data_IF_929386124649
#
_entry.id   IF_929386124649
#
_cell.length_a   1.000
_cell.length_b   1.000
_cell.length_c   1.000
_cell.angle_alpha   90.00
_cell.angle_beta   90.00
_cell.angle_gamma   90.00
#
_symmetry.space_group_name_H-M   'P 1'
#
loop_
_entity.id
_entity.type
_entity.pdbx_description
1 polymer ?
#
# COMPACT_ATOMS: atom_id res chain seq x y z
N UNK A 1 -6.58 9.51 25.41
CA UNK A 1 -5.76 9.27 24.44
C UNK A 1 -4.55 8.26 24.83
N UNK A 2 -4.40 7.25 24.42
CA UNK A 2 -3.30 6.22 24.66
C UNK A 2 -2.19 6.79 23.88
N UNK A 3 -1.05 6.74 24.93
CA UNK A 3 0.58 6.90 24.91
C UNK A 3 0.98 6.08 24.33
N UNK A 4 1.77 5.56 23.54
CA UNK A 4 2.74 4.90 22.74
C UNK A 4 4.27 5.36 22.91
N UNK A 5 5.05 4.80 23.82
CA UNK A 5 6.39 4.66 23.61
C UNK A 5 7.23 4.66 22.79
N UNK A 6 8.00 5.10 21.73
CA UNK A 6 8.80 4.49 20.61
C UNK A 6 9.66 3.97 20.90
N UNK A 7 10.27 3.06 20.99
CA UNK A 7 11.93 2.69 20.65
C UNK A 7 12.72 2.76 19.04
N UNK A 8 14.04 3.20 19.39
CA UNK A 8 14.44 2.72 17.77
C UNK A 8 15.77 2.07 18.25
N UNK A 9 15.80 1.43 17.11
CA UNK A 9 17.32 0.53 17.03
C UNK A 9 18.12 0.06 15.10
N UNK A 10 19.12 1.06 14.84
CA UNK A 10 19.88 0.84 13.43
C UNK A 10 20.39 -0.33 13.40
N UNK A 11 20.21 -1.25 12.39
CA UNK A 11 20.94 -2.22 11.86
C UNK A 11 21.74 -2.16 10.58
N UNK A 12 22.58 -2.71 10.21
CA UNK A 12 22.89 -2.74 9.08
C UNK A 12 22.08 -3.85 8.58
N UNK A 13 21.91 -3.62 6.91
CA UNK A 13 21.12 -4.90 6.46
C UNK A 13 21.85 -4.80 5.14
N UNK A 14 23.35 -4.61 4.73
CA UNK A 14 23.94 -5.25 3.36
C UNK A 14 24.03 -6.14 2.66
N UNK A 15 23.14 -7.47 3.51
CA UNK A 15 23.28 -9.11 3.09
C UNK A 15 22.21 -9.63 2.88
N UNK A 16 20.52 -8.48 3.45
CA UNK A 16 19.65 -8.89 3.35
C UNK A 16 18.57 -7.65 2.77
N UNK A 17 18.03 -8.22 2.07
CA UNK A 17 16.89 -7.18 1.29
C UNK A 17 15.77 -7.07 1.76
N UNK A 18 14.37 -5.99 1.39
CA UNK A 18 13.20 -5.84 2.09
C UNK A 18 12.89 -6.77 1.60
N UNK A 19 12.17 -7.73 0.43
CA UNK A 19 11.80 -9.44 0.06
C UNK A 19 12.14 -10.17 1.16
N UNK A 20 13.60 -10.18 1.20
CA UNK A 20 14.13 -11.38 2.40
C UNK A 20 13.96 -11.08 3.71
N UNK A 21 13.77 -9.69 4.62
CA UNK A 21 13.41 -9.23 5.74
C UNK A 21 11.73 -9.42 5.97
N UNK A 22 10.56 -8.93 4.57
CA UNK A 22 9.25 -9.20 4.51
C UNK A 22 8.69 -11.02 4.91
N UNK A 23 9.78 -11.51 3.98
CA UNK A 23 9.49 -13.52 3.72
C UNK A 23 9.66 -13.84 5.22
N UNK A 24 10.80 -13.49 6.22
CA UNK A 24 10.80 -13.99 7.19
C UNK A 24 9.86 -13.26 8.31
N UNK A 25 9.30 -12.31 7.93
CA UNK A 25 8.40 -11.84 8.75
C UNK A 25 7.02 -12.52 8.89
N UNK A 26 6.35 -12.44 7.40
CA UNK A 26 5.08 -12.13 7.51
C UNK A 26 4.46 -13.61 7.91
N UNK A 27 5.10 -14.79 8.30
CA UNK A 27 4.87 -16.24 9.00
C UNK A 27 4.91 -15.59 10.90
N UNK A 28 5.02 -14.92 11.35
CA UNK A 28 5.58 -14.62 12.71
C UNK A 28 4.44 -13.45 12.90
N UNK A 29 4.10 -12.34 11.76
CA UNK A 29 3.24 -11.42 11.97
C UNK A 29 1.79 -11.64 11.52
N UNK A 30 0.78 -11.27 11.56
CA UNK A 30 -0.25 -11.50 11.00
C UNK A 30 -0.56 -9.73 10.38
N UNK A 31 -0.80 -9.63 9.02
CA UNK A 31 -1.03 -8.80 7.92
C UNK A 31 -0.19 -7.98 7.90
N UNK A 32 0.92 -8.24 7.65
CA UNK A 32 2.26 -7.59 7.14
C UNK A 32 2.56 -7.42 6.12
N UNK A 33 2.95 -6.21 5.85
CA UNK A 33 2.71 -5.14 4.56
C UNK A 33 4.16 -5.04 3.94
N UNK A 34 4.51 -5.16 3.16
CA UNK A 34 5.70 -4.05 1.88
C UNK A 34 5.68 -3.19 1.32
N UNK A 35 6.18 -2.36 1.40
CA UNK A 35 6.11 -1.01 0.27
C UNK A 35 7.53 -0.52 0.06
N UNK A 36 7.76 -0.72 -1.13
CA UNK A 36 8.97 -0.03 -2.03
C UNK A 36 9.32 0.80 -2.85
N UNK A 37 10.00 1.99 -2.58
CA UNK A 37 10.25 3.19 -3.43
C UNK A 37 11.60 2.16 -4.68
N UNK A 38 11.24 2.43 -5.92
CA UNK A 38 12.22 1.77 -6.53
C UNK A 38 13.17 3.36 -7.79
N UNK A 39 12.76 4.40 -7.03
CA UNK A 39 13.25 5.93 -7.34
C UNK A 39 14.47 5.56 -7.36
N UNK A 40 15.04 5.51 -8.84
CA UNK A 40 16.55 6.06 -9.39
C UNK A 40 16.96 7.02 -9.10
N UNK A 41 16.24 8.17 -9.39
CA UNK A 41 16.59 9.89 -8.80
C UNK A 41 16.85 10.44 -7.75
N UNK A 42 16.02 10.21 -6.96
CA UNK A 42 16.12 10.22 -5.71
C UNK A 42 16.82 9.63 -4.90
N UNK A 43 18.22 9.68 -4.76
CA UNK A 43 19.48 8.27 -4.29
C UNK A 43 19.25 8.62 -2.96
N UNK A 44 18.92 9.56 -1.97
CA UNK A 44 19.18 9.49 -1.00
C UNK A 44 17.65 9.50 0.05
N UNK A 45 16.94 8.91 -0.60
CA UNK A 45 15.38 8.94 -0.33
C UNK A 45 14.68 7.60 -0.73
N UNK A 46 15.42 6.47 -1.27
CA UNK A 46 14.86 5.41 -1.58
C UNK A 46 14.87 4.53 -0.23
N UNK A 47 13.67 4.56 0.29
CA UNK A 47 13.11 3.84 1.70
C UNK A 47 12.02 2.91 1.05
N UNK A 48 12.44 1.39 1.96
CA UNK A 48 11.03 0.00 2.07
C UNK A 48 10.83 0.13 3.21
N UNK A 49 9.42 -0.09 3.36
CA UNK A 49 8.36 0.22 4.96
C UNK A 49 8.53 -1.39 4.78
N UNK A 50 8.39 -2.16 6.16
CA UNK A 50 8.01 -3.43 6.50
C UNK A 50 7.00 -2.48 7.59
N UNK A 51 6.05 -2.91 7.39
CA UNK A 51 4.75 -2.70 8.90
C UNK A 51 4.37 -3.89 9.61
N UNK A 52 4.38 -4.87 10.32
CA UNK A 52 3.62 -5.64 11.33
C UNK A 52 3.20 -5.87 12.38
N UNK A 53 2.30 -6.55 12.71
CA UNK A 53 1.80 -6.38 14.14
C UNK A 53 0.72 -5.23 14.73
N UNK A 54 -0.24 -5.06 13.25
CA UNK A 54 -1.34 -3.56 13.53
C UNK A 54 -1.64 -3.90 14.90
N UNK A 55 -1.88 -3.23 15.97
CA UNK A 55 -2.57 -2.77 16.79
C UNK A 55 -3.85 -2.02 16.51
N UNK A 56 -4.10 -1.31 16.09
CA UNK A 56 -5.66 -0.74 15.63
C UNK A 56 -5.67 -0.54 13.89
N UNK A 57 -7.01 -0.84 13.91
CA UNK A 57 -7.62 -0.52 12.42
C UNK A 57 -9.10 0.31 12.04
N UNK A 58 -9.19 1.05 10.73
CA UNK A 58 -10.05 1.64 10.60
C UNK A 58 -10.30 1.43 9.41
N UNK A 59 -11.92 0.96 9.47
CA UNK A 59 -11.80 0.02 7.79
C UNK A 59 -13.60 0.01 7.73
N UNK A 60 -13.76 0.54 6.73
CA UNK A 60 -15.26 0.33 5.91
C UNK A 60 -15.77 -0.68 5.00
N UNK A 61 -16.73 -1.55 5.24
CA UNK A 61 -17.15 -2.65 4.50
C UNK A 61 -18.70 -2.84 4.78
N UNK A 62 -19.45 -2.93 3.55
CA UNK A 62 -20.89 -2.88 3.30
C UNK A 62 -21.87 -1.52 4.08
N UNK A 63 -21.24 -0.39 3.74
CA UNK A 63 -21.65 0.83 4.52
C UNK A 63 -21.65 0.37 6.32
N UNK A 64 -20.59 0.11 6.44
CA UNK A 64 -20.32 -0.33 7.97
C UNK A 64 -18.82 0.67 8.28
N UNK A 65 -18.53 1.54 9.16
CA UNK A 65 -17.46 1.70 9.46
C UNK A 65 -16.72 1.10 10.86
N UNK A 66 -15.68 0.20 10.88
CA UNK A 66 -15.21 -0.19 12.53
C UNK A 66 -14.09 0.19 12.61
N UNK A 67 -13.85 0.34 13.84
CA UNK A 67 -12.17 0.92 14.30
C UNK A 67 -12.00 -0.24 15.47
N UNK A 68 -11.07 -0.87 15.37
CA UNK A 68 -10.72 -1.58 16.60
C UNK A 68 -9.60 -0.69 17.23
N UNK A 69 -9.57 -0.82 18.27
CA UNK A 69 -8.41 -0.37 19.11
C UNK A 69 -7.19 -1.07 19.90
N UNK A 70 -6.44 -0.71 20.12
CA UNK A 70 -5.26 -1.54 21.15
C UNK A 70 -5.20 -2.11 22.44
N UNK A 71 -6.26 -1.97 22.86
CA UNK A 71 -7.27 -2.68 24.09
C UNK A 71 -8.29 -3.60 23.60
N UNK A 72 -8.72 -4.12 22.67
CA UNK A 72 -9.37 -5.29 22.05
C UNK A 72 -10.28 -4.61 21.53
N UNK A 73 -10.98 -3.06 22.24
CA UNK A 73 -12.14 -2.86 21.92
C UNK A 73 -12.32 -2.13 20.49
N UNK A 74 -13.63 -2.72 20.22
CA UNK A 74 -14.32 -2.27 19.02
C UNK A 74 -15.38 -1.60 18.64
N UNK A 75 -15.27 -0.52 17.72
CA UNK A 75 -16.97 0.46 17.71
C UNK A 75 -17.42 0.40 16.35
N UNK A 76 -18.59 -0.56 15.72
CA UNK A 76 -19.35 -0.32 14.75
C UNK A 76 -19.94 0.63 14.01
N UNK A 77 -19.95 1.28 13.27
CA UNK A 77 -20.71 2.40 12.72
C UNK A 77 -21.80 2.29 11.44
N UNK A 78 -23.23 2.03 11.77
CA UNK A 78 -23.71 2.74 10.31
C UNK A 78 -23.58 3.35 9.43
N UNK A 79 -23.30 3.85 8.45
CA UNK A 79 -22.62 5.11 7.59
C UNK A 79 -23.93 5.35 7.14
N UNK A 80 -24.29 7.05 6.84
CA UNK A 80 -25.76 7.40 6.52
C UNK A 80 -25.06 8.68 6.05
N UNK A 81 -26.00 9.48 5.22
CA UNK A 81 -25.86 10.72 4.27
C UNK A 81 -25.09 11.30 5.13
N UNK A 82 -24.90 11.48 6.77
CA UNK A 82 -24.44 12.71 8.00
C UNK A 82 -23.29 12.02 8.29
N UNK A 83 -22.71 10.73 7.75
CA UNK A 83 -21.66 10.54 8.50
C UNK A 83 -20.35 11.10 7.40
N UNK A 84 -19.67 11.88 8.22
CA UNK A 84 -18.77 12.14 7.50
C UNK A 84 -16.85 11.36 7.89
N UNK A 85 -16.84 10.53 6.60
CA UNK A 85 -15.33 9.53 6.96
C UNK A 85 -13.82 10.24 7.14
N UNK A 86 -13.93 11.72 6.57
CA UNK A 86 -12.54 12.18 6.80
C UNK A 86 -12.39 12.60 8.62
N UNK A 87 -13.50 13.06 9.02
CA UNK A 87 -13.82 13.75 10.47
C UNK A 87 -13.47 12.01 11.41
N UNK A 88 -14.53 11.12 11.11
CA UNK A 88 -14.13 9.71 11.82
C UNK A 88 -12.72 8.95 11.80
N UNK A 89 -11.99 9.37 10.56
CA UNK A 89 -10.30 9.00 10.56
C UNK A 89 -9.37 9.90 10.84
N UNK A 90 -10.16 11.48 11.34
CA UNK A 90 -8.96 12.41 11.79
C UNK A 90 -9.62 12.12 13.53
N UNK A 91 -10.94 11.82 13.89
CA UNK A 91 -10.75 11.59 15.49
C UNK A 91 -10.28 10.13 16.18
N UNK A 92 -10.46 8.80 14.69
CA UNK A 92 -9.39 8.07 15.19
C UNK A 92 -7.69 7.84 15.16
N UNK A 93 -7.30 8.79 14.77
CA UNK A 93 -6.13 9.29 14.78
C UNK A 93 -5.58 9.82 16.16
N UNK A 94 -6.70 10.21 16.36
CA UNK A 94 -6.54 11.25 17.36
C UNK A 94 -6.08 10.63 18.71
N UNK A 95 -6.91 9.80 18.83
CA UNK A 95 -7.09 8.73 19.75
C UNK A 95 -5.16 8.09 20.03
N UNK A 96 -4.55 7.88 19.45
CA UNK A 96 -3.25 7.94 19.43
C UNK A 96 -1.93 8.88 19.82
N UNK A 97 -1.68 8.83 20.97
CA UNK A 97 -0.46 10.12 21.26
C UNK A 97 0.92 9.22 21.30
N UNK A 98 2.05 9.91 20.08
CA UNK A 98 3.16 8.98 19.85
C UNK A 98 4.59 9.53 20.80
N UNK A 99 4.51 9.52 21.45
CA UNK A 99 5.75 10.38 22.19
C UNK A 99 7.11 10.11 20.90
N UNK A 100 7.45 10.77 20.33
CA UNK A 100 8.30 10.24 19.22
C UNK A 100 9.03 11.26 18.96
N UNK A 101 10.11 11.93 19.15
CA UNK A 101 10.50 13.32 19.49
C UNK A 101 12.14 13.65 18.55
N UNK A 102 12.56 12.10 18.17
CA UNK A 102 13.77 11.76 16.96
C UNK A 102 13.87 12.92 16.09
N UNK A 103 15.06 13.07 15.77
CA UNK A 103 15.16 14.24 14.29
C UNK A 103 15.04 13.27 13.27
N UNK A 104 15.17 12.11 13.39
CA UNK A 104 14.84 10.94 12.68
C UNK A 104 13.72 10.75 12.23
N UNK A 105 12.43 10.91 13.07
CA UNK A 105 11.34 11.19 12.54
C UNK A 105 10.77 11.72 11.24
N UNK A 106 11.49 13.27 10.80
CA UNK A 106 11.19 13.93 9.68
C UNK A 106 12.23 13.24 8.19
N UNK A 107 12.74 12.38 8.83
CA UNK A 107 13.54 11.57 7.24
C UNK A 107 12.26 10.67 6.78
N UNK A 108 11.90 9.61 7.39
CA UNK A 108 10.94 8.63 6.86
C UNK A 108 9.47 9.28 7.94
N UNK A 109 8.52 8.16 7.15
CA UNK A 109 7.63 7.89 7.94
C UNK A 109 8.10 6.85 9.18
N UNK A 110 7.80 7.26 10.39
CA UNK A 110 7.89 6.57 11.59
C UNK A 110 6.75 6.01 12.27
N UNK A 111 5.78 6.77 12.22
CA UNK A 111 4.23 6.49 12.28
C UNK A 111 3.31 7.13 11.81
N UNK A 112 2.03 6.47 11.84
CA UNK A 112 1.05 6.35 11.31
C UNK A 112 0.04 5.75 10.53
N UNK A 113 -0.86 6.03 9.68
CA UNK A 113 -2.25 4.68 9.21
C UNK A 113 -1.06 4.62 7.71
N UNK A 114 -1.10 2.57 7.35
CA UNK A 114 -1.33 2.32 6.32
C UNK A 114 -1.80 1.63 6.33
N UNK A 115 -2.23 1.86 4.62
CA UNK A 115 -3.44 0.76 4.24
C UNK A 115 -3.90 1.69 2.70
N UNK A 116 -5.33 1.27 2.42
CA UNK A 116 -5.77 2.01 0.69
C UNK A 116 -7.21 2.31 1.20
N UNK A 117 -7.68 3.19 -0.05
CA UNK A 117 -8.57 3.90 -0.13
C UNK A 117 -9.03 2.92 -1.66
N UNK A 118 -10.08 2.50 -1.95
CA UNK A 118 -10.37 2.17 -3.03
C UNK A 118 -11.38 2.88 -4.14
N UNK A 119 -11.29 2.78 -5.15
CA UNK A 119 -11.98 3.96 -6.16
C UNK A 119 -13.28 4.02 -5.95
N UNK A 120 -13.94 3.22 -5.14
CA UNK A 120 -15.53 3.08 -4.95
C UNK A 120 -15.62 4.24 -3.50
N UNK A 121 -15.05 3.94 -2.88
CA UNK A 121 -14.69 4.80 -1.78
C UNK A 121 -15.04 6.33 -2.34
N UNK A 122 -14.87 6.89 -3.21
CA UNK A 122 -15.30 8.40 -3.62
C UNK A 122 -16.60 8.64 -3.66
N UNK A 123 -17.58 7.55 -3.63
CA UNK A 123 -19.01 7.90 -2.83
C UNK A 123 -19.03 8.17 -1.81
N UNK A 124 -17.90 8.17 -0.27
CA UNK A 124 -17.67 8.77 0.34
C UNK A 124 -17.37 10.21 0.85
N UNK A 125 -17.31 10.70 -0.22
CA UNK A 125 -16.32 12.15 -0.04
C UNK A 125 -17.18 13.11 -1.28
N UNK A 126 -17.46 12.30 -2.44
CA UNK A 126 -18.10 12.87 -3.73
C UNK A 126 -19.67 12.75 -3.59
N UNK A 127 -20.45 13.87 -4.47
CA UNK A 127 -21.88 13.38 -4.50
C UNK A 127 -22.34 12.43 -5.97
N UNK A 128 -21.88 11.16 -5.72
CA UNK A 128 -21.60 10.57 -7.31
C UNK A 128 -22.00 8.92 -6.69
N UNK A 129 -23.21 8.36 -7.51
CA UNK A 129 -23.32 7.10 -7.12
C UNK A 129 -22.38 6.48 -8.37
N UNK A 130 -21.99 5.13 -7.18
CA UNK A 130 -21.07 4.64 -7.67
C UNK A 130 -21.92 3.46 -8.12
N UNK A 131 -21.50 2.68 -9.46
CA UNK A 131 -23.11 1.04 -9.52
C UNK A 131 -21.87 0.06 -8.64
N UNK A 132 -22.96 -0.63 -7.81
CA UNK A 132 -22.00 -1.51 -7.16
C UNK A 132 -21.39 -2.19 -8.16
N UNK A 133 -20.96 -2.54 -8.39
CA UNK A 133 -20.09 -3.99 -8.70
C UNK A 133 -19.59 -5.14 -7.62
N UNK A 134 -20.63 -6.08 -8.06
CA UNK A 134 -20.16 -7.12 -6.94
C UNK A 134 -18.76 -7.46 -6.65
N UNK A 135 -18.13 -6.64 -6.38
CA UNK A 135 -16.32 -7.06 -6.28
C UNK A 135 -16.64 -7.68 -4.47
N UNK A 136 -16.50 -9.48 -4.69
CA UNK A 136 -17.16 -10.07 -3.57
C UNK A 136 -16.93 -8.94 -2.37
N UNK A 137 -18.07 -9.18 -1.65
CA UNK A 137 -18.39 -8.89 -0.44
C UNK A 137 -17.49 -8.55 0.89
N UNK A 138 -16.42 -9.26 0.30
CA UNK A 138 -15.27 -9.62 1.19
C UNK A 138 -14.34 -8.62 1.71
N UNK A 139 -14.37 -7.60 0.66
CA UNK A 139 -12.83 -6.45 0.47
C UNK A 139 -13.49 -5.40 0.96
N UNK A 140 -12.77 -5.21 2.39
CA UNK A 140 -13.69 -3.23 2.59
C UNK A 140 -12.76 -2.49 1.38
N UNK A 141 -13.79 -1.21 1.59
CA UNK A 141 -13.47 -0.26 0.71
C UNK A 141 -12.44 0.56 1.24
N UNK A 142 -12.21 0.83 2.51
CA UNK A 142 -11.35 1.71 2.96
C UNK A 142 -10.77 0.62 4.53
N UNK A 143 -9.37 0.49 4.12
CA UNK A 143 -8.55 0.09 5.05
C UNK A 143 -7.34 0.25 5.69
N UNK A 144 -7.26 1.07 6.82
CA UNK A 144 -6.23 1.16 7.16
C UNK A 144 -5.94 0.63 8.78
N UNK A 145 -4.31 0.38 8.90
CA UNK A 145 -4.02 -0.08 10.22
C UNK A 145 -2.49 0.82 10.60
N UNK A 146 -2.91 0.70 12.15
CA UNK A 146 -2.05 1.56 13.08
C UNK A 146 -0.94 0.14 13.33
N UNK A 147 0.23 0.39 13.03
CA UNK A 147 1.58 -0.52 13.26
C UNK A 147 1.53 -0.69 14.26
N UNK A 148 2.29 -1.47 15.35
CA UNK A 148 3.16 -1.87 16.41
C UNK A 148 4.75 -1.65 15.94
N UNK A 149 5.23 -2.45 15.60
CA UNK A 149 6.58 -2.59 14.73
C UNK A 149 6.38 -1.71 12.87
N UNK A 150 7.47 -1.10 13.34
CA UNK A 150 7.87 -0.57 11.07
C UNK A 150 9.54 -0.70 11.39
N UNK A 151 9.65 -1.28 9.77
CA UNK A 151 11.12 -1.70 9.79
C UNK A 151 11.14 -0.37 8.58
N UNK A 152 12.37 0.60 8.67
CA UNK A 152 12.45 1.13 7.63
C UNK A 152 13.59 1.01 7.13
N UNK A 153 13.95 0.72 5.83
CA UNK A 153 15.01 -0.26 4.77
C UNK A 153 15.63 1.10 4.00
N UNK A 154 17.16 2.11 4.28
CA UNK A 154 17.48 3.15 3.19
C UNK A 154 18.15 1.82 2.37
N UNK A 155 17.30 1.71 0.90
CA UNK A 155 18.04 1.09 -0.01
C UNK A 155 19.50 1.05 -0.45
N UNK A 156 19.63 2.81 -0.04
CA UNK A 156 21.27 3.67 -0.80
C UNK A 156 21.90 2.75 0.16
N UNK A 157 22.12 3.21 1.16
CA UNK A 157 23.35 2.99 2.66
C UNK A 157 23.03 1.76 2.98
N UNK A 158 22.11 1.02 2.79
CA UNK A 158 21.70 -0.55 3.51
C UNK A 158 21.55 -0.92 4.84
N UNK A 159 21.30 0.80 5.35
CA UNK A 159 21.03 0.97 6.87
C UNK A 159 19.32 0.05 6.98
N UNK A 160 19.17 -0.36 8.09
CA UNK A 160 17.41 -0.16 8.70
C UNK A 160 17.12 0.16 10.51
N UNK A 161 16.54 0.79 10.15
CA UNK A 161 15.55 1.49 11.29
C UNK A 161 14.38 0.70 11.93
N UNK A 162 14.44 -0.31 13.17
CA UNK A 162 13.90 -0.69 13.83
C UNK A 162 13.07 0.25 14.38
N UNK A 163 11.61 0.29 14.59
CA UNK A 163 11.10 0.89 15.09
C UNK A 163 9.68 0.02 16.05
N UNK A 164 9.51 0.00 17.10
CA UNK A 164 8.61 -0.20 17.83
C UNK A 164 8.32 0.71 18.96
N UNK A 165 6.44 0.90 18.45
CA UNK A 165 5.39 1.36 19.40
C UNK A 165 5.69 1.06 20.93
N UNK A 166 5.98 -0.28 21.34
CA UNK A 166 5.74 -0.92 22.10
C UNK A 166 6.53 -0.15 24.09
N UNK A 167 7.24 0.56 23.78
CA UNK A 167 8.23 1.07 25.07
C UNK A 167 8.73 -0.18 25.31
N UNK A 168 9.43 -1.54 24.25
CA UNK A 168 10.12 -2.58 25.22
C UNK A 168 11.48 -2.91 24.16
N UNK A 169 12.28 -2.53 24.76
CA UNK A 169 13.68 -2.95 24.60
C UNK A 169 13.84 -4.38 23.62
N UNK A 170 13.06 -5.32 24.81
CA UNK A 170 12.86 -6.83 24.07
C UNK A 170 12.07 -7.15 23.30
N UNK A 171 11.24 -6.42 22.80
CA UNK A 171 10.72 -6.49 21.29
C UNK A 171 11.07 -6.17 20.59
N UNK A 172 12.61 -4.75 19.91
CA UNK A 172 13.07 -4.60 19.22
C UNK A 172 14.56 -5.63 18.90
N UNK A 173 14.54 -6.19 20.03
CA UNK A 173 15.90 -7.20 20.11
C UNK A 173 15.45 -8.45 19.52
N UNK A 174 14.14 -9.13 20.11
CA UNK A 174 13.48 -9.75 19.27
C UNK A 174 13.26 -10.23 17.43
N UNK A 175 12.90 -8.43 17.08
CA UNK A 175 12.71 -8.37 16.01
C UNK A 175 13.90 -8.54 15.37
N UNK A 176 15.44 -7.66 15.92
CA UNK A 176 16.45 -7.47 15.51
C UNK A 176 17.02 -9.41 14.73
N UNK A 177 16.88 -10.19 15.61
CA UNK A 177 16.58 -11.64 15.76
C UNK A 177 16.20 -12.22 14.66
N UNK A 178 15.32 -12.36 14.78
CA UNK A 178 13.90 -12.88 13.61
C UNK A 178 14.85 -12.56 12.10
N UNK A 179 14.96 -10.97 12.10
CA UNK A 179 15.77 -10.79 11.03
C UNK A 179 17.06 -11.25 10.27
N UNK A 180 17.87 -11.20 11.25
CA UNK A 180 19.14 -11.62 11.08
C UNK A 180 19.54 -13.27 10.80
N UNK A 181 18.46 -14.24 12.30
CA UNK A 181 18.93 -15.23 12.15
C UNK A 181 17.54 -16.15 10.96
N UNK A 182 16.71 -15.68 11.58
CA UNK A 182 15.49 -17.01 10.62
C UNK A 182 15.88 -17.16 9.26
N UNK A 183 15.69 -18.56 8.37
CA UNK A 183 15.39 -18.76 7.56
C UNK A 183 13.90 -18.45 6.43
N UNK A 184 14.42 -17.77 5.27
CA UNK A 184 12.90 -17.93 4.54
C UNK A 184 12.30 -19.22 3.90
N UNK A 185 11.03 -18.88 4.63
CA UNK A 185 10.13 -20.10 3.55
C UNK A 185 10.16 -19.50 2.14
N UNK A 186 10.07 -20.54 1.11
CA UNK A 186 9.95 -20.27 0.08
C UNK A 186 8.85 -21.64 -0.42
N UNK A 187 8.02 -21.12 -1.06
CA UNK A 187 6.59 -21.95 -1.21
C UNK A 187 6.46 -21.69 -2.88
N UNK A 188 6.64 -22.95 -3.66
CA UNK A 188 5.67 -23.08 -4.86
C UNK A 188 4.33 -22.27 -5.50
N UNK A 189 4.81 -21.43 -6.55
CA UNK A 189 3.59 -20.58 -7.15
C UNK A 189 3.28 -21.66 -8.88
N UNK A 190 1.63 -22.03 -8.61
CA UNK A 190 0.90 -22.61 -9.55
C UNK A 190 -0.51 -22.33 -10.46
N UNK A 191 -0.14 -21.77 -11.70
CA UNK A 191 -1.40 -21.36 -12.36
C UNK A 191 -2.23 -22.74 -12.89
N UNK A 192 -3.75 -22.23 -12.15
CA UNK A 192 -4.88 -23.53 -12.39
C UNK A 192 -5.53 -22.93 -13.44
N UNK A 193 -5.79 -24.01 -14.59
CA UNK A 193 -7.22 -23.36 -15.70
C UNK A 193 -7.23 -22.59 -16.10
N UNK A 194 -7.88 -21.98 -16.68
CA UNK A 194 -7.65 -20.56 -17.94
C UNK A 194 -7.91 -19.09 -17.31
N UNK A 195 -6.93 -18.53 -17.84
CA UNK A 195 -8.03 -17.03 -17.58
C UNK A 195 -9.55 -16.27 -18.28
N UNK A 196 -9.68 -15.74 -17.20
CA UNK A 196 -11.07 -15.28 -17.40
C UNK A 196 -11.15 -14.09 -17.51
N UNK A 197 -12.15 -13.18 -18.28
CA UNK A 197 -11.91 -11.62 -18.21
C UNK A 197 -13.38 -11.22 -18.36
N UNK A 198 -13.89 -10.26 -17.50
CA UNK A 198 -15.43 -9.87 -17.69
C UNK A 198 -15.51 -9.14 -19.00
N UNK A 199 -15.15 -9.09 -20.03
CA UNK A 199 -14.72 -8.67 -21.36
C UNK A 199 -14.47 -8.99 -22.47
N UNK A 200 -15.08 -9.37 -23.36
CA UNK A 200 -13.91 -9.50 -24.49
C UNK A 200 -13.60 -8.59 -25.01
N UNK A 201 -12.08 -8.63 -26.10
CA UNK A 201 -11.41 -7.78 -26.36
C UNK A 201 -12.17 -7.01 -27.43
N UNK A 202 -13.07 -7.27 -28.12
CA UNK A 202 -13.84 -6.57 -29.01
C UNK A 202 -14.79 -5.38 -28.33
N UNK A 203 -15.26 -5.86 -27.04
CA UNK A 203 -16.34 -5.08 -26.62
C UNK A 203 -15.07 -3.88 -25.24
N UNK A 204 -13.92 -4.25 -25.07
CA UNK A 204 -13.18 -3.43 -25.02
C UNK A 204 -12.41 -2.54 -25.68
N UNK A 205 -12.25 -2.85 -27.22
CA UNK A 205 -12.03 -1.64 -27.86
C UNK A 205 -12.95 -0.88 -28.43
N UNK A 206 -14.17 -1.51 -28.43
CA UNK A 206 -15.49 -0.44 -28.69
C UNK A 206 -15.61 0.25 -27.24
N UNK A 207 -15.35 0.15 -26.19
CA UNK A 207 -15.32 0.92 -24.97
C UNK A 207 -13.98 2.17 -25.39
N UNK A 208 -13.13 1.50 -25.74
CA UNK A 208 -11.30 2.57 -26.40
C UNK A 208 -12.38 3.63 -27.15
N UNK A 209 -12.60 3.09 -28.10
CA UNK A 209 -13.05 3.85 -29.24
C UNK A 209 -14.39 4.97 -28.77
N UNK A 210 -15.19 4.58 -28.21
CA UNK A 210 -16.08 5.55 -27.28
C UNK A 210 -15.53 6.45 -26.69
N UNK A 211 -14.49 6.17 -25.94
CA UNK A 211 -13.88 6.99 -24.37
C UNK A 211 -12.97 8.15 -24.87
N UNK A 212 -12.57 7.73 -26.53
CA UNK A 212 -11.48 8.80 -27.38
C UNK A 212 -12.53 9.72 -27.61
N UNK A 213 -13.47 9.57 -28.27
CA UNK A 213 -14.30 10.30 -28.75
C UNK A 213 -15.35 11.11 -27.57
N UNK A 214 -15.19 11.00 -26.36
CA UNK A 214 -15.30 11.81 -25.34
C UNK A 214 -14.12 12.77 -24.73
N UNK A 215 -13.19 12.19 -25.20
CA UNK A 215 -11.99 13.03 -24.61
C UNK A 215 -11.92 14.41 -26.06
N UNK A 216 -12.22 13.93 -27.45
CA UNK A 216 -12.32 15.14 -28.56
C UNK A 216 -12.98 15.59 -28.40
N UNK A 217 -14.59 14.93 -27.56
CA UNK A 217 -15.55 16.00 -27.79
C UNK A 217 -15.26 17.25 -26.69
N UNK A 218 -14.43 17.26 -25.71
CA UNK A 218 -14.10 17.70 -24.34
C UNK A 218 -14.84 17.32 -23.11
N UNK A 219 -15.07 16.43 -23.13
CA UNK A 219 -16.36 15.59 -21.73
C UNK A 219 -15.24 15.48 -20.47
N UNK A 220 -14.47 15.19 -21.08
CA UNK A 220 -12.90 14.59 -20.27
C UNK A 220 -11.63 15.04 -20.61
N UNK A 221 -11.03 15.61 -20.09
CA UNK A 221 -9.48 15.57 -20.29
C UNK A 221 -8.53 14.02 -20.09
N UNK A 222 -9.33 13.29 -19.36
CA UNK A 222 -8.33 11.91 -18.86
C UNK A 222 -9.25 10.87 -18.69
N UNK A 223 -9.01 9.75 -19.39
CA UNK A 223 -10.27 8.56 -19.11
C UNK A 223 -9.76 7.68 -18.74
N UNK A 224 -9.93 6.62 -17.43
CA UNK A 224 -9.25 5.49 -17.90
C UNK A 224 -9.94 4.45 -17.65
N UNK A 225 -10.37 3.63 -18.53
CA UNK A 225 -10.97 2.33 -18.28
C UNK A 225 -10.60 0.98 -18.34
N UNK A 226 -11.28 -0.11 -17.39
CA UNK A 226 -10.43 -1.05 -17.04
C UNK A 226 -11.17 -1.94 -17.34
N UNK A 227 -10.06 -3.59 -17.14
CA UNK A 227 -10.74 -4.92 -17.95
C UNK A 227 -10.27 -5.29 -16.87
N UNK A 228 -11.42 -6.12 -16.09
CA UNK A 228 -11.03 -7.53 -14.91
C UNK A 228 -10.51 -8.61 -15.67
N UNK A 229 -9.15 -9.08 -15.09
CA UNK A 229 -9.05 -10.35 -15.36
C UNK A 229 -8.61 -11.47 -14.00
N UNK A 230 -9.14 -12.56 -14.30
CA UNK A 230 -8.91 -13.63 -12.74
C UNK A 230 -8.59 -15.16 -13.37
N UNK A 231 -7.60 -15.65 -12.50
CA UNK A 231 -6.57 -16.31 -12.85
C UNK A 231 -6.71 -17.30 -11.42
N UNK A 232 -6.91 -18.64 -11.63
CA UNK A 232 -7.02 -19.60 -10.43
C UNK A 232 -5.96 -19.83 -10.35
N UNK A 233 -5.22 -20.06 -9.06
CA UNK A 233 -3.84 -20.23 -8.76
C UNK A 233 -3.95 -21.19 -7.41
N UNK A 234 -2.56 -22.18 -7.12
CA UNK A 234 -2.06 -22.36 -6.25
C UNK A 234 -0.90 -22.30 -5.53
N UNK A 235 -0.77 -22.26 -4.27
CA UNK A 235 0.85 -21.92 -3.80
C UNK A 235 0.92 -20.11 -3.13
N UNK A 236 1.94 -19.96 -3.45
CA UNK A 236 1.94 -17.99 -3.03
C UNK A 236 2.18 -17.64 -3.82
N UNK A 237 1.29 -16.71 -3.77
CA UNK A 237 0.52 -15.39 -4.40
C UNK A 237 2.01 -14.46 -4.45
N UNK A 238 2.57 -14.31 -3.50
CA UNK A 238 4.20 -13.81 -3.07
C UNK A 238 5.08 -13.85 -3.85
N UNK A 239 5.14 -14.70 -5.13
CA UNK A 239 5.86 -15.04 -5.94
C UNK A 239 4.99 -14.65 -7.19
N UNK A 240 3.88 -14.01 -7.39
CA UNK A 240 3.45 -13.06 -8.17
C UNK A 240 3.84 -11.73 -8.22
N UNK A 241 4.10 -10.98 -7.16
CA UNK A 241 4.38 -9.80 -6.56
C UNK A 241 5.92 -9.98 -6.82
N UNK A 242 6.25 -10.90 -6.43
CA UNK A 242 8.21 -10.74 -7.00
C UNK A 242 8.13 -10.82 -8.48
N UNK A 243 7.67 -11.21 -9.40
CA UNK A 243 7.65 -11.12 -10.57
C UNK A 243 7.41 -9.87 -11.51
N UNK A 244 6.23 -9.89 -10.59
CA UNK A 244 5.80 -8.23 -11.40
C UNK A 244 6.61 -7.05 -10.64
N UNK A 245 7.42 -7.16 -9.53
CA UNK A 245 8.05 -6.13 -9.03
C UNK A 245 9.74 -5.76 -10.15
N UNK A 246 9.91 -7.35 -10.94
CA UNK A 246 10.80 -7.51 -11.93
C UNK A 246 10.53 -7.16 -13.14
N UNK A 247 9.29 -7.21 -13.62
CA UNK A 247 9.14 -7.14 -15.22
C UNK A 247 8.73 -5.62 -15.09
N UNK A 248 7.95 -5.04 -14.43
CA UNK A 248 8.15 -3.60 -14.04
C UNK A 248 8.01 -2.70 -12.48
N UNK A 249 9.36 -2.61 -12.57
CA UNK A 249 9.93 -1.87 -11.50
C UNK A 249 9.41 -0.22 -11.31
N UNK A 250 8.33 0.03 -10.90
CA UNK A 250 7.38 1.11 -10.82
C UNK A 250 7.97 1.84 -9.82
N UNK A 251 8.53 3.46 -9.36
CA UNK A 251 8.50 4.13 -8.03
C UNK A 251 7.68 3.81 -6.58
N UNK A 252 6.51 3.10 -6.45
CA UNK A 252 5.79 2.67 -5.73
C UNK A 252 5.23 1.40 -5.90
N UNK A 253 6.00 0.20 -5.01
CA UNK A 253 5.73 -1.21 -5.32
C UNK A 253 5.31 -1.44 -3.72
N UNK A 254 3.97 -2.23 -3.69
CA UNK A 254 3.02 -2.62 -2.61
C UNK A 254 2.76 -3.53 -2.75
N UNK A 255 2.65 -4.12 -1.44
CA UNK A 255 2.01 -5.92 -1.68
C UNK A 255 1.49 -6.10 0.34
N UNK A 256 0.16 -5.91 0.08
CA UNK A 256 -0.80 -5.62 1.86
C UNK A 256 -1.28 -7.12 1.91
N UNK A 257 -0.53 -7.69 2.89
CA UNK A 257 -1.08 -9.03 3.47
C UNK A 257 -2.26 -8.41 4.32
N UNK A 258 -3.53 -8.52 3.86
CA UNK A 258 -4.71 -9.12 5.20
C UNK A 258 -5.40 -10.12 5.72
N UNK A 259 -4.50 -11.58 5.33
CA UNK A 259 -4.55 -12.42 5.59
C UNK A 259 -5.83 -13.13 4.68
N UNK A 260 -6.91 -13.08 4.82
CA UNK A 260 -8.18 -13.78 4.07
C UNK A 260 -7.72 -12.89 2.16
N UNK A 261 -7.47 -11.83 2.12
CA UNK A 261 -7.19 -11.75 1.03
C UNK A 261 -5.72 -10.62 0.80
N UNK A 262 -5.12 -10.35 -0.33
CA UNK A 262 -4.27 -9.69 -0.56
C UNK A 262 -4.37 -8.31 -1.72
N UNK A 263 -3.68 -7.40 -1.69
CA UNK A 263 -3.78 -6.39 -2.79
C UNK A 263 -2.27 -6.03 -2.78
N UNK A 264 -1.68 -6.02 -3.92
CA UNK A 264 0.04 -5.91 -4.64
C UNK A 264 -0.32 -5.27 -5.79
N UNK A 265 0.64 -4.67 -5.83
CA UNK A 265 1.09 -3.89 -7.55
C UNK A 265 1.92 -3.31 -7.82
N UNK A 266 2.66 -2.31 -8.67
CA UNK A 266 3.28 -1.52 -9.02
C UNK A 266 2.62 -0.45 -9.82
N UNK A 267 2.76 1.00 -9.12
CA UNK A 267 2.17 1.96 -9.21
C UNK A 267 3.53 3.17 -9.99
N UNK A 268 3.46 3.66 -11.29
CA UNK A 268 4.08 4.63 -11.60
C UNK A 268 3.95 6.14 -11.02
N UNK A 269 3.13 6.35 -10.40
CA UNK A 269 2.39 7.53 -9.88
C UNK A 269 2.14 7.83 -8.65
N UNK A 270 2.50 9.03 -7.91
CA UNK A 270 2.12 9.49 -6.27
C UNK A 270 0.89 10.81 -6.85
N UNK A 271 -0.31 9.86 -6.47
CA UNK A 271 -1.50 10.70 -6.40
C UNK A 271 -1.15 12.01 -5.47
N UNK A 272 -0.69 12.01 -4.57
CA UNK A 272 -0.48 13.18 -3.70
C UNK A 272 0.77 12.91 -2.51
N UNK A 273 1.31 14.00 -2.30
CA UNK A 273 2.53 13.73 -1.18
C UNK A 273 2.58 14.72 -0.69
N UNK A 274 2.93 15.03 0.74
CA UNK A 274 2.51 16.29 1.55
C UNK A 274 3.71 16.35 2.31
N UNK A 275 4.66 16.99 2.62
CA UNK A 275 5.77 16.93 3.07
C UNK A 275 6.39 18.39 3.34
N UNK A 276 6.64 18.27 4.91
CA UNK A 276 6.93 19.79 5.58
C UNK A 276 6.22 20.86 5.39
N UNK A 277 4.81 20.84 5.43
CA UNK A 277 4.16 21.73 4.52
C UNK A 277 3.69 22.00 3.53
N UNK A 278 4.18 21.03 2.83
CA UNK A 278 3.79 21.36 1.07
C UNK A 278 3.28 20.38 0.52
N UNK A 279 1.92 20.26 0.10
CA UNK A 279 1.92 19.46 -1.02
C UNK A 279 1.70 19.22 -2.49
N UNK A 280 2.04 17.68 -2.93
CA UNK A 280 3.14 17.96 -4.38
C UNK A 280 2.31 17.01 -4.83
N UNK A 281 1.78 17.38 -6.22
CA UNK A 281 0.89 16.45 -7.12
C UNK A 281 2.19 16.25 -8.21
N UNK A 282 1.75 15.33 -8.75
CA UNK A 282 3.10 14.77 -9.99
C UNK A 282 2.15 14.56 -11.04
N UNK A 283 1.04 14.88 -11.83
CA UNK A 283 0.25 14.31 -12.94
C UNK A 283 1.24 13.66 -14.24
N UNK A 284 0.43 12.56 -14.35
CA UNK A 284 1.18 11.93 -15.92
C UNK A 284 -0.28 11.76 -16.72
N UNK A 285 -0.14 12.47 -17.69
CA UNK A 285 -1.04 12.48 -18.93
C UNK A 285 -0.52 11.42 -19.90
N UNK A 286 0.04 10.71 -19.98
CA UNK A 286 0.37 9.97 -21.14
C UNK A 286 1.63 9.06 -21.26
N UNK A 287 1.32 7.75 -21.92
CA UNK A 287 2.62 7.21 -21.71
C UNK A 287 3.26 7.07 -23.62
N UNK A 288 4.48 6.83 -23.96
CA UNK A 288 4.88 6.71 -25.14
C UNK A 288 6.06 5.14 -25.07
N UNK A 289 5.47 4.90 -26.15
CA UNK A 289 7.06 3.59 -26.35
C UNK A 289 8.11 4.29 -26.40
N UNK A 290 9.15 4.30 -25.53
CA UNK A 290 10.59 4.73 -25.65
C UNK A 290 11.28 3.84 -27.18
N UNK A 291 12.29 4.92 -27.64
CA UNK A 291 12.86 4.13 -28.76
C UNK A 291 13.91 3.47 -28.17
N UNK A 292 14.82 4.13 -27.27
CA UNK A 292 16.27 3.72 -26.82
C UNK A 292 16.96 5.02 -27.21
N UNK A 293 16.54 5.77 -27.37
CA UNK A 293 17.84 7.03 -27.73
C UNK A 293 16.59 8.16 -26.89
N UNK A 294 17.70 8.25 -25.80
CA UNK A 294 17.12 10.03 -25.20
C UNK A 294 16.80 10.98 -25.75
N UNK A 295 17.84 11.10 -26.94
CA UNK A 295 17.51 11.93 -27.84
C UNK A 295 16.22 12.61 -28.18
N UNK A 296 15.59 11.38 -28.90
CA UNK A 296 14.13 11.15 -29.76
C UNK A 296 12.88 10.97 -28.59
N UNK A 297 13.47 10.76 -27.51
CA UNK A 297 12.47 9.97 -26.48
C UNK A 297 12.06 11.52 -25.41
N UNK A 298 13.39 12.51 -25.39
CA UNK A 298 12.97 13.94 -24.66
C UNK A 298 12.60 14.87 -26.05
N UNK A 299 12.25 14.90 -26.79
CA UNK A 299 11.28 15.15 -28.24
C UNK A 299 9.75 14.87 -28.04
N UNK A 300 9.47 14.31 -27.06
CA UNK A 300 7.99 13.56 -27.70
C UNK A 300 7.26 13.81 -26.41
#
# INVERSE_FOLDING_TARGET
>A
MKKLKTIRKKIIVDTITPVSIYLKLRDQFTNTILLESSDYIAKDNSYAYICCNPIAKFYVKKNILFKEFPDNSKKETKLTSTTNILSELDDFMRTFEIDDNSVESKKYISKGLFGYMSYDSIKFFENIEVENDSYGDEIPEIFYSFYREIIVINTFNNEATLISHSGDIEKINTLEKLIKTKKTNEFSFKIEGEIKSNLKDNEYIEMVKKGIKHCFRGDVFQIVLSRKFSQKFSGDEFCVYRQLRSINPSPYLFYFDYGNFKIFGSSPEAQLVIKNEKAEIHPIAGTFKRTGNDLIDSKK
#
